data_IF_125156485440
#
_entry.id   IF_125156485440
#
_cell.length_a   1.000
_cell.length_b   1.000
_cell.length_c   1.000
_cell.angle_alpha   90.00
_cell.angle_beta   90.00
_cell.angle_gamma   90.00
#
_symmetry.space_group_name_H-M   'P 1'
#
loop_
_entity.id
_entity.type
_entity.pdbx_description
1 polymer ?
#
# COMPACT_ATOMS: atom_id res chain seq x y z
N UNK A 1 -3.30 14.63 -6.81
CA UNK A 1 -2.73 15.69 -6.47
C UNK A 1 -0.97 15.85 -5.55
N UNK A 2 0.08 15.34 -6.48
CA UNK A 2 1.25 15.17 -5.93
C UNK A 2 1.60 16.20 -4.56
N UNK A 3 1.09 17.17 -3.98
CA UNK A 3 1.34 17.78 -2.94
C UNK A 3 2.81 18.81 -3.41
N UNK A 4 3.56 18.70 -4.49
CA UNK A 4 4.40 19.45 -4.87
C UNK A 4 4.49 20.96 -4.60
N UNK A 5 5.05 21.15 -3.77
CA UNK A 5 5.22 22.82 -3.76
C UNK A 5 6.85 23.21 -3.64
N UNK A 6 6.68 23.58 -5.17
CA UNK A 6 8.01 24.19 -5.67
C UNK A 6 8.59 25.15 -4.30
N UNK A 7 8.28 25.33 -3.71
CA UNK A 7 8.77 26.60 -2.69
C UNK A 7 9.94 25.38 -1.17
N UNK A 8 10.66 26.32 -1.17
CA UNK A 8 11.51 25.78 0.54
C UNK A 8 11.10 26.04 1.73
N UNK A 9 11.28 25.34 2.64
CA UNK A 9 11.05 23.85 2.66
C UNK A 9 10.04 22.96 1.47
N UNK A 10 10.65 22.17 0.60
CA UNK A 10 10.13 21.33 0.04
C UNK A 10 8.77 20.38 1.02
N UNK A 11 7.43 20.41 0.73
CA UNK A 11 6.20 20.17 1.23
C UNK A 11 6.13 18.84 0.32
N UNK A 12 6.73 17.99 0.44
CA UNK A 12 5.96 17.00 -0.40
C UNK A 12 6.56 15.25 0.27
N UNK A 13 5.84 14.20 -0.90
CA UNK A 13 5.70 12.81 0.26
C UNK A 13 7.30 12.35 0.63
N UNK A 14 8.46 12.92 -0.26
CA UNK A 14 9.56 12.57 0.26
C UNK A 14 10.75 13.74 1.17
N UNK A 15 9.80 13.47 2.60
CA UNK A 15 10.47 14.61 3.34
C UNK A 15 11.57 13.84 4.19
N UNK A 16 12.73 14.38 4.30
CA UNK A 16 14.00 14.22 4.97
C UNK A 16 14.35 14.74 5.61
N UNK A 17 13.99 16.08 6.20
CA UNK A 17 14.20 16.70 7.15
C UNK A 17 13.05 17.17 8.06
N UNK A 18 11.56 17.44 8.07
CA UNK A 18 10.86 17.13 8.80
C UNK A 18 9.53 16.66 8.69
N UNK A 19 9.27 15.20 9.01
CA UNK A 19 8.26 14.31 8.10
C UNK A 19 6.70 14.85 8.79
N UNK A 20 6.78 15.48 10.21
CA UNK A 20 5.51 15.88 10.64
C UNK A 20 4.73 17.58 10.02
N UNK A 21 5.99 18.47 10.03
CA UNK A 21 5.56 19.03 8.92
C UNK A 21 5.20 19.38 7.85
N UNK A 22 6.36 18.29 6.89
CA UNK A 22 5.80 17.98 5.74
C UNK A 22 4.32 17.15 5.63
N UNK A 23 4.61 15.90 5.83
CA UNK A 23 3.43 14.83 5.93
C UNK A 23 2.04 15.00 6.42
N UNK A 24 1.85 16.14 7.55
CA UNK A 24 0.58 16.52 8.48
C UNK A 24 -0.34 16.84 7.14
N UNK A 25 -0.19 17.96 6.94
CA UNK A 25 -1.31 19.29 5.70
C UNK A 25 -1.46 17.77 4.20
N UNK A 26 -0.36 17.09 4.12
CA UNK A 26 -1.01 16.19 2.58
C UNK A 26 -1.49 15.25 3.27
N UNK A 27 -1.38 14.27 4.38
CA UNK A 27 -1.81 13.12 4.99
C UNK A 27 -3.54 13.75 4.99
N UNK A 28 -3.89 14.91 6.17
CA UNK A 28 -4.89 15.16 5.97
C UNK A 28 -5.76 15.86 4.34
N UNK A 29 -5.41 16.43 3.62
CA UNK A 29 -5.90 16.63 2.14
C UNK A 29 -5.77 15.13 1.64
N UNK A 30 -5.34 14.06 1.87
CA UNK A 30 -5.33 12.72 1.02
C UNK A 30 -6.80 12.38 1.92
N UNK A 31 -6.76 12.03 3.26
CA UNK A 31 -7.63 11.58 4.20
C UNK A 31 -9.26 11.97 4.05
N UNK A 32 -8.99 13.06 3.41
CA UNK A 32 -10.18 13.67 3.10
C UNK A 32 -10.93 13.00 1.58
N UNK A 33 -10.13 13.32 0.79
CA UNK A 33 -10.70 12.50 -0.90
C UNK A 33 -10.60 11.42 -0.71
N UNK A 34 -9.69 10.66 0.21
CA UNK A 34 -10.37 9.10 0.31
C UNK A 34 -11.53 8.42 1.30
N UNK A 35 -11.83 9.23 2.39
CA UNK A 35 -13.23 9.24 2.42
C UNK A 35 -14.20 9.35 2.01
N UNK A 36 -14.13 10.81 0.98
CA UNK A 36 -15.22 11.10 0.44
C UNK A 36 -15.36 10.20 -0.75
N UNK A 37 -14.32 9.39 -1.40
CA UNK A 37 -14.57 8.39 -2.20
C UNK A 37 -15.38 7.30 -1.94
N UNK A 38 -14.65 6.78 -0.60
CA UNK A 38 -14.78 5.71 0.02
C UNK A 38 -16.88 6.19 0.38
N UNK A 39 -17.18 6.66 0.94
CA UNK A 39 -18.00 7.64 1.28
C UNK A 39 -19.71 7.63 -0.29
N UNK A 40 -19.09 8.03 -1.16
CA UNK A 40 -19.52 7.94 -2.44
C UNK A 40 -19.91 6.83 -2.68
N UNK A 41 -18.87 6.02 -2.91
CA UNK A 41 -19.28 4.27 -3.38
C UNK A 41 -20.19 4.09 -2.90
N UNK A 42 -19.90 4.20 -1.64
CA UNK A 42 -21.14 3.17 -0.31
C UNK A 42 -22.39 3.64 -0.45
N UNK A 43 -22.31 5.13 -0.70
CA UNK A 43 -23.69 5.58 -0.92
C UNK A 43 -24.96 5.51 -2.39
N UNK A 44 -23.65 4.71 -3.05
CA UNK A 44 -24.21 4.53 -4.48
C UNK A 44 -24.46 2.97 -4.11
N UNK A 45 -24.11 2.18 -3.33
CA UNK A 45 -24.16 1.27 -3.76
C UNK A 45 -23.08 0.27 -4.72
N UNK A 46 -21.92 0.89 -4.72
CA UNK A 46 -20.74 0.29 -6.14
C UNK A 46 -19.70 0.30 -4.82
N UNK A 47 -20.03 0.22 -3.37
CA UNK A 47 -18.26 -0.15 -2.90
C UNK A 47 -17.89 -1.84 -2.41
N UNK A 48 -19.32 -2.59 -2.72
CA UNK A 48 -18.98 -3.74 -2.35
C UNK A 48 -18.40 -4.48 -4.69
N UNK A 49 -18.21 -3.97 -5.19
CA UNK A 49 -18.09 -4.04 -6.21
C UNK A 49 -16.81 -3.17 -6.94
N UNK A 50 -16.13 -2.50 -5.72
CA UNK A 50 -15.42 -1.55 -6.32
C UNK A 50 -13.97 -1.70 -5.18
N UNK A 51 -12.87 -2.25 -5.47
CA UNK A 51 -11.61 -2.62 -4.81
C UNK A 51 -10.88 -1.21 -4.76
N UNK A 52 -10.77 -0.50 -3.63
CA UNK A 52 -9.54 0.69 -3.76
C UNK A 52 -8.79 0.38 -2.56
N UNK A 53 -7.45 0.50 -3.42
CA UNK A 53 -6.40 0.26 -2.93
C UNK A 53 -4.93 1.85 -2.32
N UNK A 54 -5.04 1.97 -1.56
CA UNK A 54 -4.06 2.86 -1.12
C UNK A 54 -2.67 2.04 -0.87
N UNK A 55 -1.64 2.38 -1.75
CA UNK A 55 -0.44 2.15 -1.71
C UNK A 55 0.49 2.92 -1.35
N UNK A 56 1.68 2.63 -1.29
CA UNK A 56 3.33 4.06 -1.38
C UNK A 56 4.43 2.56 -1.70
N UNK A 57 5.40 3.39 -2.39
CA UNK A 57 6.78 2.27 -2.55
C UNK A 57 7.40 1.26 -1.45
N UNK A 58 7.83 2.18 -0.72
CA UNK A 58 8.47 2.11 0.54
C UNK A 58 7.98 2.67 1.57
N UNK A 59 8.38 2.42 3.20
CA UNK A 59 7.70 3.11 4.09
C UNK A 59 9.02 3.81 4.63
N UNK A 60 9.00 4.64 5.99
CA UNK A 60 10.02 5.22 6.38
C UNK A 60 10.75 5.00 7.40
N UNK A 61 12.25 5.05 7.77
CA UNK A 61 12.92 4.35 8.60
C UNK A 61 12.26 5.11 10.30
N UNK A 62 12.48 3.94 11.05
CA UNK A 62 11.91 4.86 12.67
C UNK A 62 13.26 5.67 13.47
N UNK A 63 13.90 5.59 12.79
CA UNK A 63 15.43 6.14 13.32
C UNK A 63 15.22 7.76 12.77
N UNK A 64 15.73 8.94 13.02
CA UNK A 64 15.66 9.92 12.61
C UNK A 64 16.62 10.38 11.20
N UNK A 65 16.33 10.96 10.54
CA UNK A 65 17.42 11.10 9.54
C UNK A 65 17.43 12.88 9.30
N UNK A 66 18.54 13.31 9.93
CA UNK A 66 18.24 14.95 9.95
C UNK A 66 17.57 15.47 11.21
N UNK A 67 17.58 15.19 12.33
CA UNK A 67 16.86 15.77 13.43
C UNK A 67 15.54 15.51 13.40
N UNK A 68 14.50 15.43 12.43
CA UNK A 68 12.92 14.97 12.46
C UNK A 68 12.49 14.27 11.16
N UNK A 69 12.97 14.20 10.37
CA UNK A 69 13.15 13.77 8.51
C UNK A 69 13.23 11.98 9.08
N UNK A 70 12.78 11.29 7.93
CA UNK A 70 13.18 9.74 7.87
C UNK A 70 13.39 9.42 6.83
N UNK A 71 14.63 8.61 6.73
CA UNK A 71 14.91 7.78 5.62
C UNK A 71 13.47 6.91 4.60
N UNK A 72 13.92 6.67 3.78
CA UNK A 72 13.62 5.17 3.21
C UNK A 72 13.51 4.16 3.78
N UNK A 73 12.31 3.55 3.99
CA UNK A 73 12.80 2.02 4.53
C UNK A 73 11.77 0.71 3.67
N UNK A 74 12.92 -0.04 3.17
CA UNK A 74 12.23 -0.48 2.07
C UNK A 74 11.91 -1.82 2.33
N UNK A 75 12.05 -1.98 3.84
CA UNK A 75 11.72 -3.59 3.99
C UNK A 75 10.14 -4.02 4.81
N UNK A 76 9.38 -2.59 5.02
CA UNK A 76 8.27 -2.78 5.65
C UNK A 76 7.64 -0.87 5.30
N UNK A 77 5.90 -1.73 5.01
CA UNK A 77 5.13 0.06 4.74
C UNK A 77 4.04 -0.86 4.57
N UNK A 78 3.29 0.00 5.00
CA UNK A 78 1.20 -0.01 5.19
C UNK A 78 0.86 0.06 4.16
N UNK A 79 -0.05 -0.69 3.42
CA UNK A 79 -1.19 -0.47 2.72
C UNK A 79 -2.53 -0.87 3.55
N UNK A 80 -3.26 -0.21 2.88
CA UNK A 80 -5.09 -0.47 3.09
C UNK A 80 -5.87 -0.66 2.13
N UNK A 81 -6.68 -1.50 2.08
CA UNK A 81 -8.17 -2.20 1.17
C UNK A 81 -9.05 -1.36 1.64
N UNK A 82 -10.23 -1.62 0.58
CA UNK A 82 -11.42 -1.33 1.02
C UNK A 82 -12.41 -1.80 -0.29
N UNK A 83 -13.70 -2.35 0.20
CA UNK A 83 -14.74 -2.63 -0.89
C UNK A 83 -14.05 -3.77 -1.51
N UNK A 84 -15.15 -4.00 -2.45
CA UNK A 84 -14.67 -5.52 -3.51
C UNK A 84 -14.40 -6.41 -2.81
N UNK A 85 -14.67 -7.01 -1.57
CA UNK A 85 -14.90 -8.40 -0.68
C UNK A 85 -13.73 -8.45 0.15
N UNK A 86 -13.22 -7.33 0.17
CA UNK A 86 -12.43 -7.10 1.73
C UNK A 86 -12.85 -6.76 2.85
N UNK A 87 -12.59 -7.97 3.57
CA UNK A 87 -12.78 -7.68 5.28
C UNK A 87 -12.37 -6.25 6.09
N UNK A 88 -13.47 -5.51 6.26
CA UNK A 88 -13.20 -4.20 6.83
C UNK A 88 -12.36 -4.56 8.26
N UNK A 89 -12.21 -3.57 9.06
CA UNK A 89 -11.72 -3.82 10.36
C UNK A 89 -10.75 -4.69 10.64
N UNK A 90 -9.86 -5.23 10.01
CA UNK A 90 -8.74 -6.69 9.97
C UNK A 90 -7.88 -5.62 9.45
N UNK A 91 -6.32 -6.30 10.42
CA UNK A 91 -4.96 -5.90 10.46
C UNK A 91 -4.39 -7.38 9.88
N UNK A 92 -3.81 -7.08 8.90
CA UNK A 92 -2.66 -8.50 8.60
C UNK A 92 -1.47 -7.94 8.17
N UNK A 93 -0.60 -9.14 8.83
CA UNK A 93 1.06 -8.68 8.94
C UNK A 93 1.38 -7.69 10.24
N UNK A 94 2.43 -7.65 10.02
CA UNK A 94 2.90 -6.78 11.65
C UNK A 94 4.25 -6.21 11.47
N UNK A 95 5.37 -5.15 11.59
CA UNK A 95 6.54 -5.11 12.02
C UNK A 95 6.91 -5.83 13.18
N UNK A 96 8.37 -5.30 13.32
CA UNK A 96 8.67 -5.91 14.71
C UNK A 96 8.41 -4.79 15.52
N UNK A 97 9.46 -4.61 16.85
CA UNK A 97 9.20 -3.67 17.87
C UNK A 97 9.87 -2.88 17.68
N UNK A 98 10.64 -2.44 16.45
CA UNK A 98 11.71 -1.32 16.07
C UNK A 98 10.75 -0.76 14.94
N UNK A 99 9.23 -1.30 14.20
CA UNK A 99 9.06 -0.84 13.12
C UNK A 99 10.11 -0.91 11.66
N UNK A 100 11.01 -1.63 12.15
CA UNK A 100 12.46 -1.58 10.98
C UNK A 100 12.12 -2.90 9.55
N UNK A 101 11.68 -4.03 10.10
CA UNK A 101 11.76 -5.07 9.29
C UNK A 101 10.10 -6.16 9.58
N UNK A 102 9.53 -6.79 8.58
CA UNK A 102 8.22 -7.95 9.14
C UNK A 102 8.85 -8.49 10.36
N UNK A 103 8.07 -8.98 11.21
CA UNK A 103 8.37 -9.50 12.18
C UNK A 103 8.41 -11.19 11.85
N UNK A 104 7.40 -11.24 11.10
CA UNK A 104 7.68 -12.74 10.22
C UNK A 104 8.41 -12.71 8.87
N UNK A 105 10.35 -13.06 9.19
CA UNK A 105 11.32 -12.97 8.33
C UNK A 105 11.08 -14.23 7.77
N UNK A 106 10.57 -15.47 7.71
CA UNK A 106 11.08 -16.19 6.64
C UNK A 106 10.17 -16.41 5.50
N UNK A 107 8.37 -15.79 5.60
CA UNK A 107 7.52 -15.43 4.84
C UNK A 107 6.65 -14.41 4.85
N UNK A 108 7.62 -13.16 4.68
CA UNK A 108 6.86 -12.10 5.06
C UNK A 108 5.96 -11.56 3.53
N UNK A 109 4.77 -11.15 4.23
CA UNK A 109 3.77 -10.62 3.04
C UNK A 109 4.23 -9.33 2.02
N UNK A 110 4.25 -10.16 0.78
CA UNK A 110 5.13 -9.01 -0.12
C UNK A 110 4.48 -8.19 -0.95
N UNK A 111 4.39 -7.54 -2.18
CA UNK A 111 3.58 -6.93 -2.66
C UNK A 111 3.40 -7.73 -4.06
N UNK A 112 3.87 -8.66 -4.28
CA UNK A 112 3.54 -10.03 -5.20
C UNK A 112 2.15 -10.27 -4.15
N UNK A 113 1.88 -10.83 -2.64
CA UNK A 113 0.76 -10.81 -2.65
C UNK A 113 -0.43 -10.29 -2.49
N UNK A 114 -0.16 -9.00 -2.59
CA UNK A 114 -0.84 -7.93 -2.83
C UNK A 114 -1.78 -8.34 -4.22
N UNK A 115 -1.19 -8.40 -5.34
CA UNK A 115 -1.14 -8.12 -6.31
C UNK A 115 -1.81 -9.36 -6.80
N UNK A 116 -1.76 -10.60 -6.04
CA UNK A 116 -2.67 -12.19 -6.06
C UNK A 116 -3.37 -11.87 -5.22
N UNK A 117 -3.83 -11.14 -4.19
CA UNK A 117 -5.34 -11.14 -3.53
C UNK A 117 -5.92 -10.04 -4.71
N UNK A 118 -5.56 -9.05 -5.07
CA UNK A 118 -6.23 -8.20 -6.27
C UNK A 118 -6.65 -8.32 -7.16
N UNK A 119 -5.76 -9.98 -7.92
CA UNK A 119 -6.44 -10.45 -9.10
C UNK A 119 -7.41 -11.26 -9.04
N UNK A 120 -7.26 -11.97 -7.71
CA UNK A 120 -8.72 -13.29 -7.28
C UNK A 120 -9.39 -12.22 -7.11
N UNK A 121 -10.40 -11.57 -5.96
CA UNK A 121 -11.09 -10.34 -6.50
C UNK A 121 -11.70 -10.03 -7.67
N UNK A 122 -10.95 -10.02 -8.70
CA UNK A 122 -11.34 -9.49 -9.95
C UNK A 122 -11.50 -10.76 -10.90
N UNK A 123 -11.61 -12.28 -10.24
CA UNK A 123 -11.93 -13.24 -10.50
C UNK A 123 -10.86 -13.90 -11.25
N UNK A 124 -9.33 -13.22 -11.27
CA UNK A 124 -8.19 -13.72 -12.05
C UNK A 124 -7.41 -14.29 -11.04
N UNK A 125 -7.23 -16.04 -11.95
CA UNK A 125 -6.04 -16.78 -11.47
C UNK A 125 -4.73 -16.48 -11.44
N UNK A 126 -3.82 -15.65 -10.96
CA UNK A 126 -2.55 -14.98 -11.18
C UNK A 126 -1.73 -15.52 -11.74
N UNK A 127 -1.24 -17.17 -11.14
CA UNK A 127 -0.32 -18.36 -11.37
C UNK A 127 -1.15 -18.34 -13.12
N UNK A 128 -2.37 -18.18 -13.59
CA UNK A 128 -2.42 -18.60 -15.12
C UNK A 128 -2.47 -17.71 -16.15
N UNK A 129 -2.17 -15.70 -15.49
CA UNK A 129 -2.31 -15.07 -16.10
C UNK A 129 -0.69 -14.54 -16.78
N UNK A 130 -0.10 -14.95 -17.63
CA UNK A 130 1.40 -14.88 -18.55
C UNK A 130 0.92 -13.76 -19.55
N UNK A 131 2.34 -12.82 -19.89
CA UNK A 131 2.43 -12.28 -20.71
C UNK A 131 3.72 -12.59 -21.33
N UNK A 132 3.73 -13.17 -22.67
CA UNK A 132 4.66 -13.34 -23.19
C UNK A 132 5.72 -12.11 -23.42
N UNK A 133 7.27 -12.13 -23.20
CA UNK A 133 8.15 -11.11 -23.06
C UNK A 133 9.24 -12.14 -23.34
N UNK A 134 9.91 -11.73 -24.97
CA UNK A 134 11.66 -12.16 -25.04
C UNK A 134 11.28 -13.64 -24.88
N UNK A 135 10.29 -14.27 -25.52
CA UNK A 135 10.12 -15.27 -25.18
C UNK A 135 9.50 -16.59 -24.60
N UNK A 136 9.66 -15.88 -23.19
CA UNK A 136 8.96 -16.02 -21.89
C UNK A 136 7.91 -15.91 -21.67
N UNK A 137 6.95 -16.61 -21.17
CA UNK A 137 6.10 -16.67 -20.34
C UNK A 137 6.14 -16.31 -19.43
N UNK A 138 5.83 -14.78 -18.65
CA UNK A 138 6.07 -14.15 -17.68
C UNK A 138 4.68 -14.05 -16.51
N UNK A 139 4.40 -14.25 -15.45
CA UNK A 139 3.35 -13.54 -14.41
C UNK A 139 4.17 -12.69 -13.73
N UNK A 140 2.58 -11.74 -13.33
CA UNK A 140 2.78 -10.25 -12.67
C UNK A 140 3.42 -10.71 -11.46
N UNK A 141 3.47 -11.69 -10.62
CA UNK A 141 3.65 -12.06 -9.35
C UNK A 141 4.71 -13.25 -9.63
N UNK A 142 5.13 -13.18 -10.70
CA UNK A 142 6.47 -13.74 -10.45
C UNK A 142 6.02 -15.64 -10.44
N UNK A 143 7.66 -16.03 -9.14
CA UNK A 143 7.51 -17.25 -9.23
C UNK A 143 6.19 -17.09 -7.32
N UNK A 144 6.26 -16.05 -6.97
CA UNK A 144 5.97 -15.58 -5.86
C UNK A 144 3.90 -14.91 -5.95
N UNK A 145 3.65 -14.62 -4.68
CA UNK A 145 2.32 -14.48 -4.80
C UNK A 145 1.46 -15.64 -4.01
N UNK A 146 1.14 -15.33 -3.10
CA UNK A 146 -0.36 -15.91 -2.12
C UNK A 146 -1.21 -14.76 -1.93
N UNK A 147 -2.46 -15.47 -2.08
CA UNK A 147 -3.56 -14.91 -2.15
C UNK A 147 -3.77 -14.55 -0.10
N UNK A 148 -4.23 -13.44 -0.36
CA UNK A 148 -3.86 -12.86 1.59
C UNK A 148 -5.39 -13.94 2.31
N UNK A 149 -5.97 -14.61 2.15
CA UNK A 149 -7.07 -14.97 2.81
C UNK A 149 -7.82 -14.25 4.16
N UNK A 150 -6.83 -14.00 4.30
CA UNK A 150 -7.34 -13.67 6.55
C UNK A 150 -8.23 -11.91 5.84
N UNK A 151 -7.63 -11.40 4.88
CA UNK A 151 -8.29 -10.27 4.64
C UNK A 151 -9.73 -10.13 3.81
N UNK A 152 -9.99 -11.42 3.65
CA UNK A 152 -11.24 -11.79 2.30
C UNK A 152 -12.55 -11.85 3.89
N UNK A 153 -13.93 -11.23 2.63
CA UNK A 153 -15.04 -11.29 3.21
C UNK A 153 -15.97 -12.84 2.91
#
# INVERSE_FOLDING_TARGET
WSGNDNGFPRRNWDSHEDIQRDHGPLARGMARGSAALILDLKQRGMLDDTLILWTTEFGRMPCAQGGKGRDHNPFVFTNWLAGGGIRGGVTHGESDQWGFRPAERDNPTSCHDIHATIMHQLGINHEQLTVRHDGIDRRLTDVHGHVIQEILA
#
